data_IF_298461932458
#
_entry.id   IF_298461932458
#
_cell.length_a   1.000
_cell.length_b   1.000
_cell.length_c   1.000
_cell.angle_alpha   90.00
_cell.angle_beta   90.00
_cell.angle_gamma   90.00
#
_symmetry.space_group_name_H-M   'P 1'
#
loop_
_entity.id
_entity.type
_entity.pdbx_description
1 polymer ?
2 water ?
#
# COMPACT_ATOMS: atom_id res chain seq x y z
N UNK A 1 10.06 23.65 17.62
CA UNK A 1 10.00 22.30 18.29
C UNK A 1 11.42 21.76 18.51
N UNK A 2 11.60 21.01 19.59
CA UNK A 2 12.88 20.34 19.87
C UNK A 2 13.02 19.11 18.99
N UNK A 3 14.19 18.50 19.02
CA UNK A 3 14.53 17.37 18.16
C UNK A 3 13.66 16.14 18.27
N UNK A 4 13.27 15.80 19.49
CA UNK A 4 12.44 14.62 19.70
C UNK A 4 11.10 14.83 19.01
N UNK A 5 10.68 16.07 18.86
CA UNK A 5 9.41 16.32 18.22
C UNK A 5 9.58 16.15 16.68
N UNK A 6 10.78 16.41 16.16
CA UNK A 6 11.07 16.19 14.74
C UNK A 6 11.12 14.70 14.46
N UNK A 7 11.68 13.93 15.38
CA UNK A 7 11.65 12.49 15.24
C UNK A 7 10.20 11.98 15.04
N UNK A 8 9.21 12.57 15.74
CA UNK A 8 7.82 12.14 15.53
C UNK A 8 7.27 12.49 14.17
N UNK A 9 7.49 13.72 13.71
CA UNK A 9 7.04 14.10 12.37
C UNK A 9 7.56 13.06 11.36
N UNK A 10 8.84 12.70 11.44
CA UNK A 10 9.36 11.77 10.45
C UNK A 10 8.77 10.35 10.58
N UNK A 11 8.41 9.96 11.79
CA UNK A 11 7.81 8.64 12.00
C UNK A 11 6.39 8.60 11.42
N UNK A 12 5.73 9.76 11.39
CA UNK A 12 4.38 9.84 10.83
C UNK A 12 4.41 9.76 9.29
N UNK A 13 5.37 10.45 8.69
CA UNK A 13 5.50 10.42 7.25
C UNK A 13 5.70 8.96 6.82
N UNK A 14 6.54 8.27 7.58
CA UNK A 14 6.79 6.86 7.31
C UNK A 14 5.55 5.98 7.53
N UNK A 15 4.70 6.34 8.49
CA UNK A 15 3.50 5.53 8.68
C UNK A 15 2.53 5.71 7.48
N UNK A 16 2.45 6.94 6.96
CA UNK A 16 1.59 7.27 5.83
C UNK A 16 2.07 6.69 4.53
N UNK A 17 3.39 6.52 4.37
CA UNK A 17 3.97 6.03 3.11
C UNK A 17 4.86 4.78 3.19
N UNK A 18 4.27 3.67 3.65
CA UNK A 18 5.00 2.41 3.78
C UNK A 18 5.77 2.11 2.50
N UNK A 19 7.00 1.61 2.63
CA UNK A 19 7.85 1.32 1.50
C UNK A 19 8.13 2.38 0.43
N UNK A 20 7.96 3.68 0.71
CA UNK A 20 8.24 4.74 -0.28
C UNK A 20 9.05 5.89 0.31
N UNK A 21 9.24 5.83 1.61
CA UNK A 21 9.98 6.83 2.35
C UNK A 21 10.87 6.11 3.33
N UNK A 22 12.14 5.96 2.97
CA UNK A 22 13.13 5.32 3.84
C UNK A 22 14.48 6.06 3.67
N UNK A 23 14.69 7.07 4.51
CA UNK A 23 15.92 7.85 4.48
C UNK A 23 17.09 6.93 4.76
N UNK A 24 18.14 7.03 3.95
CA UNK A 24 19.31 6.17 4.12
C UNK A 24 20.07 6.47 5.42
N UNK A 25 19.87 7.66 6.00
CA UNK A 25 20.55 8.06 7.23
C UNK A 25 19.58 8.85 8.11
N UNK A 26 18.70 8.14 8.81
CA UNK A 26 17.65 8.76 9.59
C UNK A 26 18.17 9.85 10.54
N UNK A 27 19.19 9.51 11.32
CA UNK A 27 19.76 10.47 12.23
C UNK A 27 20.13 11.80 11.51
N UNK A 28 20.69 11.69 10.30
CA UNK A 28 21.06 12.87 9.52
C UNK A 28 19.87 13.69 9.00
N UNK A 29 18.83 12.99 8.55
CA UNK A 29 17.60 13.66 8.13
C UNK A 29 16.94 14.39 9.30
N UNK A 30 16.97 13.78 10.50
CA UNK A 30 16.40 14.44 11.66
C UNK A 30 17.14 15.76 11.92
N UNK A 31 18.47 15.69 11.88
CA UNK A 31 19.26 16.87 12.13
C UNK A 31 18.98 18.00 11.11
N UNK A 32 18.86 17.67 9.83
CA UNK A 32 18.66 18.70 8.80
C UNK A 32 17.24 19.29 8.80
N UNK A 33 16.20 18.45 8.91
CA UNK A 33 14.82 18.97 8.99
C UNK A 33 14.67 19.91 10.25
N UNK A 34 15.40 19.60 11.32
CA UNK A 34 15.34 20.43 12.55
C UNK A 34 15.83 21.87 12.39
N UNK A 35 16.73 22.12 11.45
CA UNK A 35 17.21 23.47 11.19
C UNK A 35 16.05 24.34 10.69
N UNK A 36 15.14 23.73 9.96
CA UNK A 36 13.96 24.41 9.51
C UNK A 36 12.88 24.33 10.59
N UNK A 37 12.66 23.15 11.18
CA UNK A 37 11.53 22.98 12.08
C UNK A 37 11.62 23.61 13.48
N UNK A 38 12.79 24.09 13.91
CA UNK A 38 12.90 24.72 15.25
C UNK A 38 12.02 25.96 15.45
N UNK A 39 11.60 26.57 14.36
CA UNK A 39 10.79 27.78 14.52
C UNK A 39 9.27 27.47 14.62
N UNK A 40 8.88 26.22 14.37
CA UNK A 40 7.46 25.81 14.34
C UNK A 40 6.97 24.94 15.54
N UNK A 41 5.64 24.83 15.71
CA UNK A 41 5.05 24.01 16.78
C UNK A 41 4.59 22.61 16.31
N UNK A 42 4.83 21.61 17.14
CA UNK A 42 4.50 20.24 16.77
C UNK A 42 3.03 20.03 16.28
N UNK A 43 2.06 20.59 16.99
CA UNK A 43 0.65 20.43 16.66
C UNK A 43 0.30 20.97 15.25
N UNK A 44 0.77 22.16 14.90
CA UNK A 44 0.48 22.73 13.60
C UNK A 44 1.00 21.91 12.42
N UNK A 45 2.25 21.45 12.51
CA UNK A 45 2.89 20.68 11.44
C UNK A 45 2.27 19.30 11.22
N UNK A 46 1.87 18.63 12.30
CA UNK A 46 1.21 17.34 12.24
C UNK A 46 -0.14 17.48 11.49
N UNK A 47 -0.87 18.56 11.78
CA UNK A 47 -2.12 18.85 11.09
C UNK A 47 -1.86 19.04 9.58
N UNK A 48 -0.81 19.78 9.23
CA UNK A 48 -0.44 19.98 7.83
C UNK A 48 -0.06 18.66 7.11
N UNK A 49 0.59 17.71 7.81
CA UNK A 49 0.91 16.44 7.21
C UNK A 49 -0.35 15.68 6.87
N UNK A 50 -1.33 15.71 7.77
CA UNK A 50 -2.59 15.08 7.48
C UNK A 50 -3.25 15.63 6.19
N UNK A 51 -3.32 16.96 6.03
CA UNK A 51 -3.98 17.48 4.83
C UNK A 51 -3.19 17.10 3.55
N UNK A 52 -1.87 17.04 3.64
CA UNK A 52 -1.03 16.70 2.53
C UNK A 52 -1.23 15.25 2.05
N UNK A 53 -1.41 14.30 2.97
CA UNK A 53 -1.55 12.90 2.58
C UNK A 53 -2.90 12.59 1.93
N UNK A 54 -3.88 13.46 2.11
CA UNK A 54 -5.19 13.16 1.58
C UNK A 54 -5.15 13.24 0.06
N UNK A 55 -4.22 14.02 -0.49
CA UNK A 55 -4.20 14.22 -1.94
C UNK A 55 -2.89 13.96 -2.70
N UNK A 56 -1.87 13.41 -2.07
CA UNK A 56 -0.60 13.18 -2.72
C UNK A 56 -0.11 11.74 -2.73
N UNK A 57 0.23 11.21 -3.93
CA UNK A 57 0.82 9.88 -4.08
C UNK A 57 2.28 9.81 -3.63
N UNK A 58 3.01 10.93 -3.65
CA UNK A 58 4.40 10.87 -3.25
C UNK A 58 4.64 11.58 -1.90
N UNK A 59 5.62 11.11 -1.16
CA UNK A 59 5.90 11.67 0.17
C UNK A 59 6.30 13.15 0.11
N UNK A 60 6.05 13.91 1.16
CA UNK A 60 6.35 15.35 1.18
C UNK A 60 7.81 15.72 1.46
N UNK A 61 8.24 16.94 1.12
CA UNK A 61 9.55 17.44 1.56
C UNK A 61 9.26 18.33 2.76
N UNK A 62 10.28 18.83 3.44
CA UNK A 62 9.97 19.65 4.61
C UNK A 62 9.29 20.90 4.16
N UNK A 63 9.61 21.43 2.98
CA UNK A 63 8.86 22.64 2.60
C UNK A 63 7.37 22.39 2.40
N UNK A 64 6.96 21.18 2.07
CA UNK A 64 5.53 20.97 1.84
C UNK A 64 4.67 21.04 3.15
N UNK A 65 5.30 21.04 4.32
CA UNK A 65 4.54 20.99 5.59
C UNK A 65 4.44 22.33 6.30
N UNK A 66 5.05 23.37 5.78
CA UNK A 66 5.00 24.64 6.49
C UNK A 66 3.73 25.46 6.26
N UNK A 67 2.96 25.07 5.24
CA UNK A 67 1.64 25.71 5.02
C UNK A 67 0.63 24.68 4.46
N UNK B 1 -14.90 6.30 8.61
CA UNK B 1 -15.06 4.93 9.21
C UNK B 1 -14.28 4.80 10.53
N UNK B 2 -14.71 3.91 11.42
CA UNK B 2 -13.96 3.69 12.65
C UNK B 2 -12.66 2.95 12.41
N UNK B 3 -11.82 2.91 13.44
CA UNK B 3 -10.51 2.31 13.37
C UNK B 3 -10.50 0.86 12.94
N UNK B 4 -11.40 0.07 13.50
CA UNK B 4 -11.44 -1.35 13.16
C UNK B 4 -11.79 -1.60 11.68
N UNK B 5 -12.33 -0.59 10.98
CA UNK B 5 -12.67 -0.76 9.56
C UNK B 5 -11.43 -0.44 8.72
N UNK B 6 -10.58 0.43 9.25
CA UNK B 6 -9.33 0.78 8.60
C UNK B 6 -8.42 -0.45 8.64
N UNK B 7 -8.51 -1.24 9.69
CA UNK B 7 -7.70 -2.46 9.77
C UNK B 7 -8.06 -3.41 8.63
N UNK B 8 -9.34 -3.48 8.26
CA UNK B 8 -9.77 -4.33 7.16
C UNK B 8 -9.37 -3.80 5.77
N UNK B 9 -9.37 -2.48 5.58
CA UNK B 9 -8.91 -1.95 4.32
C UNK B 9 -7.45 -2.36 4.14
N UNK B 10 -6.66 -2.22 5.21
CA UNK B 10 -5.24 -2.55 5.13
C UNK B 10 -4.98 -4.03 4.95
N UNK B 11 -5.90 -4.88 5.37
CA UNK B 11 -5.65 -6.30 5.23
C UNK B 11 -5.83 -6.67 3.77
N UNK B 12 -6.77 -5.98 3.14
CA UNK B 12 -7.09 -6.27 1.76
C UNK B 12 -5.94 -5.85 0.80
N UNK B 13 -5.31 -4.73 1.11
CA UNK B 13 -4.20 -4.26 0.30
C UNK B 13 -3.13 -5.35 0.38
N UNK B 14 -2.88 -5.76 1.61
CA UNK B 14 -1.93 -6.83 1.82
C UNK B 14 -2.28 -8.10 1.03
N UNK B 15 -3.55 -8.46 0.89
CA UNK B 15 -3.93 -9.69 0.18
C UNK B 15 -3.70 -9.60 -1.37
N UNK B 16 -3.90 -8.40 -1.93
CA UNK B 16 -3.71 -8.10 -3.33
C UNK B 16 -2.25 -8.11 -3.72
N UNK B 17 -1.39 -7.48 -2.89
CA UNK B 17 0.04 -7.34 -3.15
C UNK B 17 0.90 -8.10 -2.17
N UNK B 18 0.90 -9.43 -2.26
CA UNK B 18 1.69 -10.28 -1.37
C UNK B 18 3.16 -10.02 -1.62
N UNK B 19 3.89 -9.65 -0.58
CA UNK B 19 5.32 -9.39 -0.72
C UNK B 19 5.73 -7.95 -1.09
N UNK B 20 4.79 -7.03 -1.29
CA UNK B 20 5.17 -5.67 -1.69
C UNK B 20 4.55 -4.61 -0.77
N UNK B 21 3.77 -5.05 0.20
CA UNK B 21 3.15 -4.15 1.15
C UNK B 21 3.26 -4.76 2.53
N UNK B 22 4.25 -4.29 3.31
CA UNK B 22 4.44 -4.75 4.69
C UNK B 22 4.93 -3.59 5.58
N UNK B 23 4.00 -2.79 6.10
CA UNK B 23 4.34 -1.63 6.94
C UNK B 23 5.18 -2.05 8.14
N UNK B 24 6.19 -1.27 8.52
CA UNK B 24 7.03 -1.66 9.65
C UNK B 24 6.29 -1.61 11.00
N UNK B 25 5.39 -0.63 11.16
CA UNK B 25 4.59 -0.45 12.38
C UNK B 25 3.08 -0.43 12.04
N UNK B 26 2.44 -1.59 12.07
CA UNK B 26 1.04 -1.73 11.65
C UNK B 26 0.04 -0.87 12.43
N UNK B 27 0.19 -0.81 13.75
CA UNK B 27 -0.74 -0.05 14.56
C UNK B 27 -0.61 1.45 14.32
N UNK B 28 0.61 1.89 13.99
CA UNK B 28 0.89 3.27 13.70
C UNK B 28 0.32 3.61 12.33
N UNK B 29 0.39 2.66 11.40
CA UNK B 29 -0.12 2.93 10.07
C UNK B 29 -1.63 3.03 10.15
N UNK B 30 -2.23 2.16 10.98
CA UNK B 30 -3.67 2.24 11.18
C UNK B 30 -4.04 3.60 11.76
N UNK B 31 -3.32 4.05 12.77
CA UNK B 31 -3.67 5.32 13.37
C UNK B 31 -3.59 6.49 12.38
N UNK B 32 -2.56 6.49 11.53
CA UNK B 32 -2.37 7.58 10.56
C UNK B 32 -3.36 7.55 9.39
N UNK B 33 -3.63 6.38 8.80
CA UNK B 33 -4.59 6.32 7.70
C UNK B 33 -6.00 6.71 8.20
N UNK B 34 -6.31 6.36 9.44
CA UNK B 34 -7.59 6.75 10.05
C UNK B 34 -7.84 8.26 10.08
N UNK B 35 -6.76 9.07 10.19
CA UNK B 35 -6.93 10.53 10.24
C UNK B 35 -7.58 11.01 8.95
N UNK B 36 -7.34 10.28 7.88
CA UNK B 36 -7.91 10.58 6.58
C UNK B 36 -9.18 9.77 6.35
N UNK B 37 -9.15 8.47 6.63
CA UNK B 37 -10.33 7.64 6.36
C UNK B 37 -11.54 7.85 7.30
N UNK B 38 -11.38 8.58 8.40
CA UNK B 38 -12.55 8.79 9.29
C UNK B 38 -13.68 9.57 8.59
N UNK B 39 -13.40 10.04 7.38
CA UNK B 39 -14.40 10.78 6.63
C UNK B 39 -15.22 9.89 5.66
N UNK B 40 -14.69 8.71 5.33
CA UNK B 40 -15.29 7.83 4.32
C UNK B 40 -15.94 6.55 4.85
N UNK B 41 -16.73 5.92 3.98
CA UNK B 41 -17.43 4.67 4.29
C UNK B 41 -16.67 3.42 3.81
N UNK B 42 -16.70 2.37 4.62
CA UNK B 42 -15.96 1.14 4.34
C UNK B 42 -16.23 0.52 2.96
N UNK B 43 -17.48 0.29 2.63
CA UNK B 43 -17.81 -0.36 1.36
C UNK B 43 -17.33 0.42 0.14
N UNK B 44 -17.41 1.75 0.16
CA UNK B 44 -16.98 2.52 -1.01
C UNK B 44 -15.50 2.36 -1.32
N UNK B 45 -14.69 2.39 -0.27
CA UNK B 45 -13.27 2.32 -0.36
C UNK B 45 -12.83 0.91 -0.78
N UNK B 46 -13.55 -0.11 -0.31
CA UNK B 46 -13.26 -1.47 -0.71
C UNK B 46 -13.41 -1.65 -2.23
N UNK B 47 -14.49 -1.10 -2.80
CA UNK B 47 -14.70 -1.19 -4.22
C UNK B 47 -13.64 -0.45 -5.04
N UNK B 48 -13.24 0.72 -4.57
CA UNK B 48 -12.20 1.49 -5.22
C UNK B 48 -10.85 0.75 -5.19
N UNK B 49 -10.59 -0.05 -4.15
CA UNK B 49 -9.37 -0.85 -4.12
C UNK B 49 -9.37 -1.92 -5.24
N UNK B 50 -10.52 -2.54 -5.47
CA UNK B 50 -10.62 -3.54 -6.51
C UNK B 50 -10.34 -2.93 -7.89
N UNK B 51 -10.99 -1.79 -8.21
CA UNK B 51 -10.73 -1.13 -9.47
C UNK B 51 -9.25 -0.73 -9.55
N UNK B 52 -8.66 -0.27 -8.44
CA UNK B 52 -7.24 0.06 -8.43
C UNK B 52 -6.33 -1.14 -8.79
N UNK B 53 -6.60 -2.30 -8.21
CA UNK B 53 -5.77 -3.46 -8.50
C UNK B 53 -5.88 -4.07 -9.92
N UNK B 54 -6.93 -3.78 -10.70
CA UNK B 54 -6.98 -4.38 -12.03
C UNK B 54 -5.88 -3.77 -12.89
N UNK B 55 -5.47 -2.56 -12.57
CA UNK B 55 -4.53 -1.93 -13.48
C UNK B 55 -3.23 -1.40 -12.87
N UNK B 56 -2.94 -1.71 -11.61
CA UNK B 56 -1.72 -1.17 -10.98
C UNK B 56 -0.77 -2.22 -10.42
N UNK B 57 0.48 -2.17 -10.85
CA UNK B 57 1.53 -3.07 -10.37
C UNK B 57 2.11 -2.71 -8.95
N UNK B 58 1.95 -1.45 -8.52
CA UNK B 58 2.38 -1.03 -7.21
C UNK B 58 1.22 -0.77 -6.27
N UNK B 59 1.41 -1.08 -5.00
CA UNK B 59 0.38 -0.91 -3.96
C UNK B 59 -0.05 0.56 -3.79
N UNK B 60 -1.31 0.83 -3.47
CA UNK B 60 -1.81 2.22 -3.37
C UNK B 60 -1.38 3.02 -2.12
N UNK B 61 -1.39 4.37 -2.18
CA UNK B 61 -1.32 5.20 -0.97
C UNK B 61 -2.77 5.49 -0.56
N UNK B 62 -2.98 6.04 0.65
CA UNK B 62 -4.35 6.29 1.06
C UNK B 62 -5.02 7.23 0.11
N UNK B 63 -4.27 8.12 -0.52
CA UNK B 63 -4.97 9.01 -1.43
C UNK B 63 -5.39 8.33 -2.74
N UNK B 64 -4.80 7.17 -3.10
CA UNK B 64 -5.20 6.57 -4.37
C UNK B 64 -6.59 5.95 -4.27
N UNK B 65 -7.06 5.75 -3.04
CA UNK B 65 -8.29 5.04 -2.80
C UNK B 65 -9.50 5.96 -2.60
N UNK B 66 -9.36 7.26 -2.84
CA UNK B 66 -10.43 8.18 -2.53
C UNK B 66 -11.35 8.50 -3.70
N UNK B 67 -10.93 8.07 -4.89
CA UNK B 67 -11.81 8.17 -6.06
C UNK B 67 -11.37 7.08 -7.05
N UNK C 1 -13.42 -16.66 -14.24
CA UNK C 1 -13.21 -18.10 -13.87
C UNK C 1 -13.65 -18.26 -12.40
N UNK C 2 -14.07 -19.46 -12.01
CA UNK C 2 -14.42 -19.72 -10.62
C UNK C 2 -13.18 -19.74 -9.68
N UNK C 3 -13.45 -19.73 -8.38
CA UNK C 3 -12.43 -19.62 -7.32
C UNK C 3 -11.44 -20.77 -7.37
N UNK C 4 -11.95 -21.95 -7.68
CA UNK C 4 -11.12 -23.12 -7.80
C UNK C 4 -10.16 -23.00 -8.98
N UNK C 5 -10.45 -22.14 -9.96
CA UNK C 5 -9.51 -21.96 -11.08
C UNK C 5 -8.48 -20.88 -10.72
N UNK C 6 -8.83 -19.99 -9.80
CA UNK C 6 -7.88 -19.00 -9.29
C UNK C 6 -6.84 -19.72 -8.41
N UNK C 7 -7.29 -20.69 -7.60
CA UNK C 7 -6.34 -21.50 -6.87
C UNK C 7 -5.29 -22.09 -7.84
N UNK C 8 -5.73 -22.50 -9.05
CA UNK C 8 -4.82 -23.01 -10.09
C UNK C 8 -3.83 -21.98 -10.66
N UNK C 9 -4.29 -20.76 -10.90
CA UNK C 9 -3.40 -19.74 -11.39
C UNK C 9 -2.36 -19.49 -10.31
N UNK C 10 -2.80 -19.36 -9.06
CA UNK C 10 -1.85 -19.08 -7.95
C UNK C 10 -0.81 -20.20 -7.74
N UNK C 11 -1.20 -21.47 -7.91
CA UNK C 11 -0.24 -22.57 -7.75
C UNK C 11 0.83 -22.49 -8.84
N UNK C 12 0.39 -22.20 -10.06
CA UNK C 12 1.28 -22.03 -11.21
C UNK C 12 2.32 -20.94 -11.00
N UNK C 13 1.91 -19.80 -10.42
CA UNK C 13 2.82 -18.69 -10.10
C UNK C 13 3.87 -19.18 -9.11
N UNK C 14 3.46 -19.92 -8.11
CA UNK C 14 4.49 -20.38 -7.19
C UNK C 14 5.36 -21.54 -7.76
N UNK C 15 4.89 -22.21 -8.80
CA UNK C 15 5.73 -23.23 -9.45
C UNK C 15 6.84 -22.51 -10.27
N UNK C 16 6.52 -21.35 -10.85
CA UNK C 16 7.46 -20.55 -11.62
C UNK C 16 8.46 -19.81 -10.74
N UNK C 17 8.03 -19.35 -9.55
CA UNK C 17 8.87 -18.58 -8.61
C UNK C 17 9.07 -19.20 -7.21
N UNK C 18 9.76 -20.31 -7.15
CA UNK C 18 10.03 -20.98 -5.88
C UNK C 18 10.71 -20.01 -4.95
N UNK C 19 10.26 -19.90 -3.70
CA UNK C 19 10.94 -19.04 -2.74
C UNK C 19 10.63 -17.54 -2.79
N UNK C 20 9.99 -17.04 -3.84
CA UNK C 20 9.72 -15.58 -3.88
C UNK C 20 8.23 -15.25 -3.83
N UNK C 21 7.38 -16.26 -3.70
CA UNK C 21 5.93 -16.03 -3.71
C UNK C 21 5.24 -16.94 -2.70
N UNK C 22 4.87 -16.38 -1.56
CA UNK C 22 4.18 -17.16 -0.53
C UNK C 22 3.31 -16.21 0.30
N UNK C 23 2.06 -16.04 -0.11
CA UNK C 23 1.12 -15.17 0.58
C UNK C 23 0.99 -15.57 2.05
N UNK C 24 0.91 -14.61 2.96
CA UNK C 24 0.80 -14.95 4.37
C UNK C 24 -0.58 -15.52 4.70
N UNK C 25 -1.52 -15.33 3.78
CA UNK C 25 -2.90 -15.77 3.96
C UNK C 25 -3.47 -16.18 2.58
N UNK C 26 -3.24 -17.43 2.19
CA UNK C 26 -3.61 -17.91 0.85
C UNK C 26 -5.10 -17.78 0.55
N UNK C 27 -5.93 -18.15 1.49
CA UNK C 27 -7.36 -18.08 1.28
C UNK C 27 -7.80 -16.65 0.98
N UNK C 28 -7.26 -15.69 1.75
CA UNK C 28 -7.55 -14.29 1.56
C UNK C 28 -7.01 -13.77 0.24
N UNK C 29 -5.82 -14.23 -0.19
CA UNK C 29 -5.32 -13.79 -1.49
C UNK C 29 -6.20 -14.34 -2.62
N UNK C 30 -6.63 -15.60 -2.49
CA UNK C 30 -7.54 -16.19 -3.46
C UNK C 30 -8.83 -15.39 -3.59
N UNK C 31 -9.41 -15.00 -2.46
CA UNK C 31 -10.66 -14.28 -2.50
C UNK C 31 -10.53 -12.89 -3.17
N UNK C 32 -9.41 -12.20 -2.93
CA UNK C 32 -9.15 -10.90 -3.51
C UNK C 32 -8.80 -10.95 -5.02
N UNK C 33 -7.90 -11.85 -5.45
CA UNK C 33 -7.60 -11.99 -6.88
C UNK C 33 -8.87 -12.42 -7.67
N UNK C 34 -9.77 -13.16 -7.03
CA UNK C 34 -11.01 -13.57 -7.73
C UNK C 34 -11.93 -12.38 -8.04
N UNK C 35 -11.79 -11.28 -7.35
CA UNK C 35 -12.64 -10.12 -7.65
C UNK C 35 -12.32 -9.54 -9.02
N UNK C 36 -11.08 -9.75 -9.47
CA UNK C 36 -10.62 -9.35 -10.79
C UNK C 36 -10.75 -10.56 -11.78
N UNK C 37 -10.25 -11.73 -11.41
CA UNK C 37 -10.23 -12.85 -12.35
C UNK C 37 -11.58 -13.47 -12.77
N UNK C 38 -12.67 -13.09 -12.10
CA UNK C 38 -14.00 -13.61 -12.47
C UNK C 38 -14.36 -13.32 -13.92
N UNK C 39 -13.79 -12.26 -14.47
CA UNK C 39 -14.14 -11.90 -15.84
C UNK C 39 -13.27 -12.55 -16.96
N UNK C 40 -12.33 -13.42 -16.61
CA UNK C 40 -11.37 -13.99 -17.57
C UNK C 40 -11.38 -15.53 -17.65
N UNK C 41 -10.93 -16.10 -18.78
CA UNK C 41 -10.83 -17.56 -18.90
C UNK C 41 -9.51 -18.12 -18.39
N UNK C 42 -9.58 -19.26 -17.71
CA UNK C 42 -8.42 -19.95 -17.17
C UNK C 42 -7.29 -20.15 -18.21
N UNK C 43 -7.61 -20.78 -19.32
CA UNK C 43 -6.59 -21.09 -20.31
C UNK C 43 -5.91 -19.85 -20.87
N UNK C 44 -6.64 -18.75 -20.95
CA UNK C 44 -6.02 -17.56 -21.54
C UNK C 44 -4.97 -16.96 -20.61
N UNK C 45 -5.33 -16.89 -19.33
CA UNK C 45 -4.49 -16.37 -18.26
C UNK C 45 -3.27 -17.27 -18.05
N UNK C 46 -3.42 -18.58 -18.21
CA UNK C 46 -2.28 -19.50 -18.16
C UNK C 46 -1.31 -19.18 -19.30
N UNK C 47 -1.80 -19.00 -20.52
CA UNK C 47 -0.90 -18.65 -21.62
C UNK C 47 -0.12 -17.33 -21.35
N UNK C 48 -0.80 -16.35 -20.75
CA UNK C 48 -0.23 -15.06 -20.38
C UNK C 48 0.82 -15.16 -19.25
N UNK C 49 0.62 -16.08 -18.31
CA UNK C 49 1.60 -16.32 -17.25
C UNK C 49 2.93 -16.81 -17.85
N UNK C 50 2.83 -17.70 -18.81
CA UNK C 50 3.99 -18.22 -19.50
C UNK C 50 4.77 -17.09 -20.20
N UNK C 51 4.07 -16.24 -20.96
CA UNK C 51 4.78 -15.16 -21.63
C UNK C 51 5.44 -14.25 -20.57
N UNK C 52 4.78 -14.08 -19.41
CA UNK C 52 5.32 -13.24 -18.36
C UNK C 52 6.56 -13.83 -17.71
N UNK C 53 6.55 -15.12 -17.45
CA UNK C 53 7.71 -15.73 -16.82
C UNK C 53 8.96 -15.76 -17.71
N UNK C 54 8.81 -15.70 -19.03
CA UNK C 54 9.97 -15.66 -19.91
C UNK C 54 10.87 -14.43 -19.68
N UNK C 55 10.28 -13.31 -19.26
CA UNK C 55 11.10 -12.11 -19.17
C UNK C 55 11.12 -11.32 -17.86
N UNK C 56 10.53 -11.84 -16.78
CA UNK C 56 10.48 -11.14 -15.50
C UNK C 56 11.08 -11.87 -14.30
N UNK C 57 11.98 -11.24 -13.55
CA UNK C 57 12.52 -11.87 -12.34
C UNK C 57 11.67 -11.78 -11.08
N UNK C 58 10.70 -10.88 -11.03
CA UNK C 58 9.78 -10.82 -9.86
C UNK C 58 8.40 -11.38 -10.21
N UNK C 59 7.74 -11.99 -9.23
CA UNK C 59 6.41 -12.56 -9.44
C UNK C 59 5.42 -11.50 -9.88
N UNK C 60 4.44 -11.86 -10.66
CA UNK C 60 3.45 -10.91 -11.21
C UNK C 60 2.36 -10.46 -10.20
N UNK C 61 1.74 -9.30 -10.40
CA UNK C 61 0.53 -8.96 -9.62
C UNK C 61 -0.62 -9.39 -10.54
N UNK C 62 -1.87 -9.29 -10.06
CA UNK C 62 -2.98 -9.75 -10.90
C UNK C 62 -3.11 -8.94 -12.17
N UNK C 63 -2.72 -7.66 -12.11
CA UNK C 63 -2.84 -6.83 -13.30
C UNK C 63 -1.84 -7.15 -14.39
N UNK C 64 -0.76 -7.81 -14.04
CA UNK C 64 0.22 -8.16 -15.06
C UNK C 64 -0.26 -9.35 -15.93
N UNK C 65 -1.27 -10.09 -15.48
CA UNK C 65 -1.65 -11.29 -16.23
C UNK C 65 -2.81 -11.11 -17.16
N UNK C 66 -3.22 -9.87 -17.42
CA UNK C 66 -4.47 -9.69 -18.14
C UNK C 66 -4.40 -9.35 -19.63
N UNK C 67 -3.23 -8.95 -20.16
CA UNK C 67 -3.22 -8.63 -21.59
C UNK C 67 -1.91 -8.90 -22.27
#
# INVERSE_FOLDING_TARGET
MIEKDVVQILKAVSEFYPGRFQPDDLKGTVKAWHRVLAEYELEEIMNNLTDYAKVNKFPPTVSDLLKAQSEQRDRFIPSYEETQRILKEQAEAEEAARNDPDLQAAQEENXRKIREXLGINRGGAR
MIEKDVVQILKAVSEFYPGRFQPDDLKGTVKAWHRVLAEYELEEIMNNLTDYAKVNKFPPTVSDLLKAQSEQRDRFIPSYEETQRILKEQAEAEEAARNDPDLQAAQEENXRKIREXLGINRGGAR
MIEKDVVQILKAVSEFYPGRFQPDDLKGTVKAWHRVLAEYELEEIMNNLTDYAKVNKFPPTVSDLLKAQSEQRDRFIPSYEETQRILKEQAEAEEAARNDPDLQAAQEENXRKIREXLGINRGGAR
#
